data_IF_844392853244
#
_entry.id   IF_844392853244
#
_cell.length_a   1.000
_cell.length_b   1.000
_cell.length_c   1.000
_cell.angle_alpha   90.00
_cell.angle_beta   90.00
_cell.angle_gamma   90.00
#
_symmetry.space_group_name_H-M   'P 1'
#
loop_
_entity.id
_entity.type
_entity.pdbx_description
1 polymer ?
#
# COMPACT_ATOMS: atom_id res chain seq x y z
N UNK A 1 6.85 -24.55 -5.12
CA UNK A 1 6.78 -23.34 -5.16
C UNK A 1 6.33 -22.75 -4.72
N UNK A 2 6.89 -21.54 -4.39
CA UNK A 2 6.28 -20.38 -3.40
C UNK A 2 5.11 -19.61 -4.23
N UNK A 3 3.91 -19.58 -3.42
CA UNK A 3 2.95 -19.10 -4.12
C UNK A 3 3.44 -17.34 -3.92
N UNK A 4 3.28 -17.15 -5.50
CA UNK A 4 3.17 -15.90 -5.38
C UNK A 4 2.53 -14.52 -4.55
N UNK A 5 2.96 -13.57 -3.98
CA UNK A 5 2.43 -12.66 -3.11
C UNK A 5 1.66 -11.92 -4.29
N UNK A 6 -0.07 -11.88 -3.21
CA UNK A 6 -1.08 -11.41 -4.09
C UNK A 6 -1.41 -10.51 -3.16
N UNK A 7 -1.68 -8.97 -3.98
CA UNK A 7 -1.64 -7.83 -3.54
C UNK A 7 -3.65 -7.30 -3.37
N UNK A 8 -4.20 -7.41 -2.27
CA UNK A 8 -5.27 -6.99 -2.21
C UNK A 8 -5.83 -5.83 -2.22
N UNK A 9 -6.10 -5.11 -3.10
CA UNK A 9 -6.17 -3.69 -3.24
C UNK A 9 -7.73 -3.04 -3.42
N UNK A 10 -8.16 -2.02 -2.91
CA UNK A 10 -9.18 -1.32 -3.36
C UNK A 10 -9.07 -1.16 -4.72
N UNK A 11 -10.69 -0.46 -5.22
CA UNK A 11 -10.78 -0.32 -6.68
C UNK A 11 -10.05 1.54 -6.94
N UNK A 12 -10.50 2.13 -5.50
CA UNK A 12 -9.46 3.57 -5.97
C UNK A 12 -7.75 3.38 -5.94
N UNK A 13 -7.53 2.42 -4.99
CA UNK A 13 -5.87 2.07 -4.83
C UNK A 13 -5.65 1.17 -6.13
N UNK A 14 -6.02 0.57 -6.75
CA UNK A 14 -6.26 0.23 -7.76
C UNK A 14 -5.76 0.84 -9.01
N UNK A 15 -6.75 1.71 -9.28
CA UNK A 15 -6.52 2.88 -10.23
C UNK A 15 -6.18 3.85 -9.92
N UNK A 16 -5.44 3.99 -8.95
CA UNK A 16 -4.50 4.95 -8.71
C UNK A 16 -3.18 4.59 -8.80
N UNK A 17 -2.70 3.24 -8.72
CA UNK A 17 -1.86 2.80 -8.78
C UNK A 17 -1.42 2.50 -10.84
N UNK A 18 -2.51 2.37 -11.49
CA UNK A 18 -2.48 2.20 -13.23
C UNK A 18 -1.96 3.88 -13.40
N UNK A 19 -2.87 4.77 -12.63
CA UNK A 19 -2.62 6.16 -13.64
C UNK A 19 -0.85 6.68 -13.29
N UNK A 20 -0.76 6.21 -11.59
CA UNK A 20 0.62 6.64 -11.39
C UNK A 20 2.02 5.58 -12.50
N UNK A 21 1.58 3.97 -13.05
CA UNK A 21 1.96 4.04 -13.66
C UNK A 21 2.33 4.34 -14.88
N UNK A 22 0.97 4.69 -15.82
CA UNK A 22 1.68 5.21 -16.53
C UNK A 22 1.74 6.86 -16.95
N UNK A 23 1.82 7.56 -15.96
CA UNK A 23 2.65 8.85 -15.85
C UNK A 23 4.02 7.77 -15.85
N UNK A 24 4.59 7.48 -14.95
CA UNK A 24 5.46 7.44 -14.93
C UNK A 24 6.29 6.76 -16.21
N UNK A 25 5.63 5.75 -16.95
CA UNK A 25 5.97 5.54 -17.94
C UNK A 25 5.91 6.41 -19.46
N UNK A 26 5.63 7.71 -19.30
CA UNK A 26 5.34 8.70 -19.95
C UNK A 26 6.78 9.54 -19.95
N UNK A 27 7.26 9.58 -18.33
CA UNK A 27 8.49 10.36 -17.85
C UNK A 27 9.13 9.62 -18.46
N UNK A 28 9.76 7.95 -18.55
CA UNK A 28 10.88 7.70 -18.86
C UNK A 28 10.65 7.35 -20.05
N UNK A 29 9.57 7.64 -21.53
CA UNK A 29 9.82 7.81 -22.33
C UNK A 29 10.05 9.22 -22.77
N UNK A 30 9.68 9.93 -21.93
CA UNK A 30 10.03 11.88 -22.36
C UNK A 30 11.66 11.55 -21.86
N UNK A 31 12.00 11.24 -20.96
CA UNK A 31 13.40 11.19 -20.34
C UNK A 31 14.46 10.76 -21.35
N UNK A 32 13.96 9.58 -22.04
CA UNK A 32 14.58 8.90 -23.36
C UNK A 32 14.96 9.76 -24.79
N UNK A 33 13.37 10.69 -24.94
CA UNK A 33 13.84 11.22 -26.13
C UNK A 33 14.22 12.71 -25.93
N UNK A 34 14.41 12.86 -24.87
CA UNK A 34 15.23 14.31 -24.45
C UNK A 34 16.76 14.40 -24.48
N UNK A 35 17.43 15.48 -24.37
CA UNK A 35 18.53 15.66 -24.36
C UNK A 35 19.29 14.53 -23.16
N UNK A 36 19.70 13.38 -23.82
CA UNK A 36 21.01 12.65 -23.31
C UNK A 36 21.96 13.02 -23.17
N UNK A 37 22.45 12.94 -22.45
CA UNK A 37 23.99 13.50 -21.90
C UNK A 37 25.13 12.49 -22.52
N UNK A 38 25.94 13.37 -23.45
CA UNK A 38 27.35 12.64 -23.97
C UNK A 38 27.99 11.40 -23.29
N UNK A 39 28.39 10.28 -23.77
CA UNK A 39 28.87 9.21 -22.89
C UNK A 39 30.33 9.56 -23.41
N UNK A 40 31.41 9.99 -22.63
CA UNK A 40 32.89 10.17 -22.59
C UNK A 40 33.71 8.73 -22.94
N UNK A 41 34.98 8.54 -23.13
CA UNK A 41 35.77 7.92 -23.27
C UNK A 41 35.73 7.20 -22.18
N UNK A 42 35.39 7.04 -20.67
CA UNK A 42 34.70 6.73 -19.49
C UNK A 42 33.96 7.62 -18.98
N UNK A 43 32.81 6.20 -18.78
CA UNK A 43 31.64 6.86 -17.79
C UNK A 43 31.58 7.66 -16.76
N UNK A 44 32.79 7.58 -15.66
CA UNK A 44 33.12 8.17 -14.78
C UNK A 44 33.39 9.37 -14.88
N UNK A 45 33.55 10.09 -16.39
CA UNK A 45 34.26 11.52 -16.14
C UNK A 45 33.37 12.52 -16.92
N UNK A 46 32.05 12.07 -17.08
CA UNK A 46 30.57 12.57 -17.49
C UNK A 46 29.41 12.68 -16.47
N UNK A 47 29.62 13.63 -15.56
CA UNK A 47 28.53 13.22 -14.07
C UNK A 47 27.24 13.73 -14.33
N UNK A 48 26.77 14.48 -15.49
CA UNK A 48 25.56 14.57 -16.34
C UNK A 48 24.97 13.24 -17.02
N UNK A 49 25.84 12.29 -17.05
CA UNK A 49 25.30 10.85 -18.06
C UNK A 49 25.06 10.27 -16.52
N UNK A 50 25.81 10.41 -15.13
CA UNK A 50 26.08 9.43 -14.38
C UNK A 50 24.69 9.58 -13.85
N UNK A 51 24.16 10.78 -13.85
CA UNK A 51 23.23 11.54 -12.77
C UNK A 51 21.92 10.80 -14.27
N UNK A 52 22.20 11.26 -15.53
CA UNK A 52 20.69 11.05 -16.55
C UNK A 52 20.50 9.12 -16.04
N UNK A 53 22.02 8.57 -16.06
CA UNK A 53 21.81 6.99 -15.62
C UNK A 53 21.22 6.31 -14.49
N UNK A 54 21.39 7.56 -13.37
CA UNK A 54 20.49 7.30 -12.42
C UNK A 54 19.29 7.17 -12.21
N UNK A 55 18.90 8.39 -12.81
CA UNK A 55 17.23 8.46 -12.99
C UNK A 55 16.29 7.79 -13.35
N UNK A 56 17.36 7.19 -14.31
CA UNK A 56 16.27 6.34 -15.84
C UNK A 56 16.29 4.84 -14.53
N UNK A 57 17.10 4.61 -14.61
CA UNK A 57 17.44 3.69 -13.11
C UNK A 57 16.39 3.17 -12.26
N UNK A 58 16.21 4.60 -11.70
CA UNK A 58 15.28 4.61 -10.76
C UNK A 58 13.76 4.75 -10.97
N UNK A 59 13.20 5.46 -12.56
CA UNK A 59 12.37 5.50 -12.92
C UNK A 59 11.97 3.80 -13.32
N UNK A 60 13.11 3.56 -13.70
CA UNK A 60 12.83 1.84 -14.52
C UNK A 60 12.46 0.92 -13.19
N UNK A 61 13.16 1.14 -11.88
CA UNK A 61 13.12 0.40 -10.81
C UNK A 61 11.32 0.24 -9.90
N UNK A 62 10.78 1.92 -10.67
CA UNK A 62 9.47 2.23 -9.65
C UNK A 62 8.60 1.60 -10.74
N UNK A 63 8.94 1.44 -11.82
CA UNK A 63 7.97 1.01 -13.00
C UNK A 63 7.56 -0.55 -12.55
N UNK A 64 9.02 -1.29 -12.27
CA UNK A 64 9.17 -2.73 -12.38
C UNK A 64 8.33 -3.39 -11.01
N UNK A 65 8.27 -2.35 -9.90
CA UNK A 65 7.38 -2.52 -8.65
C UNK A 65 5.79 -2.57 -9.19
N UNK A 66 5.83 -1.56 -9.70
CA UNK A 66 4.47 -0.97 -9.80
C UNK A 66 3.77 -2.03 -11.14
N UNK A 67 4.62 -2.74 -11.71
CA UNK A 67 3.96 -3.70 -12.43
C UNK A 67 3.64 -5.24 -12.10
N UNK A 68 4.66 -5.24 -10.86
CA UNK A 68 4.41 -6.20 -10.25
C UNK A 68 3.51 -6.13 -9.27
N UNK A 69 3.23 -4.98 -8.65
CA UNK A 69 1.60 -4.76 -8.24
C UNK A 69 0.75 -5.10 -8.50
N UNK A 70 0.65 -4.86 -10.21
CA UNK A 70 -0.76 -4.57 -10.88
C UNK A 70 -1.02 -5.89 -11.63
N UNK A 71 0.23 -6.37 -11.86
CA UNK A 71 0.27 -8.35 -12.49
C UNK A 71 -0.54 -8.97 -11.09
N UNK A 72 0.03 -8.70 -9.81
CA UNK A 72 -0.14 -9.69 -9.18
C UNK A 72 -1.57 -8.56 -7.96
N UNK A 73 -2.39 -7.97 -8.06
CA UNK A 73 -3.24 -7.07 -7.67
C UNK A 73 -4.65 -8.38 -7.97
N UNK A 74 -5.12 -8.35 -6.52
CA UNK A 74 -6.96 -8.81 -6.42
C UNK A 74 -7.76 -7.84 -5.88
N UNK A 75 -8.67 -7.23 -6.76
CA UNK A 75 -9.74 -6.33 -5.68
C UNK A 75 -10.37 -7.19 -5.14
N UNK A 76 -10.56 -6.41 -3.29
CA UNK A 76 -10.80 -6.38 -2.63
C UNK A 76 -12.60 -6.50 -3.09
N UNK A 77 -13.37 -7.65 -2.42
CA UNK A 77 -14.50 -7.82 -2.61
C UNK A 77 -15.15 -7.89 -1.32
N UNK A 78 -16.21 -6.67 -0.93
CA UNK A 78 -17.24 -7.04 0.15
C UNK A 78 -17.53 -8.31 0.32
N UNK A 79 -17.80 -8.44 1.96
CA UNK A 79 -17.98 -9.97 2.34
C UNK A 79 -19.75 -10.11 2.58
N UNK A 80 -19.85 -11.04 2.16
CA UNK A 80 -21.64 -11.49 2.55
C UNK A 80 -22.07 -10.61 3.82
N UNK A 81 -23.28 -10.52 3.71
CA UNK A 81 -23.85 -9.55 4.95
C UNK A 81 -23.40 -10.20 5.84
N UNK A 82 -23.71 -11.41 6.17
CA UNK A 82 -23.92 -12.09 7.55
C UNK A 82 -22.20 -12.44 8.14
N UNK A 83 -21.01 -12.07 7.25
CA UNK A 83 -20.09 -11.88 7.46
C UNK A 83 -19.29 -10.64 7.71
N UNK A 84 -19.87 -8.87 7.34
CA UNK A 84 -19.44 -8.03 7.76
C UNK A 84 -19.17 -7.44 9.06
N UNK A 85 -19.40 -8.31 9.94
CA UNK A 85 -19.60 -8.38 11.96
C UNK A 85 -18.07 -8.86 12.01
N UNK A 86 -17.21 -8.68 10.93
CA UNK A 86 -16.03 -9.86 11.44
C UNK A 86 -14.83 -8.74 9.96
N UNK A 87 -13.38 -8.50 11.15
CA UNK A 87 -12.53 -7.44 10.60
C UNK A 87 -11.96 -8.56 9.25
N UNK A 88 -11.93 -7.85 8.41
CA UNK A 88 -10.90 -8.34 7.04
C UNK A 88 -10.35 -7.13 5.98
N UNK A 89 -10.10 -7.33 4.68
CA UNK A 89 -9.79 -6.11 4.21
C UNK A 89 -10.74 -5.30 3.64
N UNK A 90 -10.43 -3.87 3.38
CA UNK A 90 -11.49 -3.39 3.57
C UNK A 90 -11.96 -2.49 4.65
N UNK A 91 -12.30 -3.37 5.41
CA UNK A 91 -13.12 -3.09 6.49
C UNK A 91 -12.74 -1.71 6.91
N UNK A 92 -13.76 -0.78 7.28
CA UNK A 92 -13.00 0.29 8.05
C UNK A 92 -13.67 -0.04 9.61
N UNK A 93 -12.81 0.18 10.91
CA UNK A 93 -13.47 -0.72 11.87
C UNK A 93 -13.24 0.78 12.86
N UNK A 94 -14.25 1.04 13.84
CA UNK A 94 -14.50 2.07 14.98
C UNK A 94 -13.80 1.44 16.13
N UNK A 95 -12.99 2.14 16.78
CA UNK A 95 -12.14 1.23 17.85
C UNK A 95 -12.54 2.10 19.08
N UNK A 96 -12.29 1.92 20.36
CA UNK A 96 -12.41 2.71 21.48
C UNK A 96 -11.17 2.93 22.30
N UNK A 97 -9.79 3.67 22.71
CA UNK A 97 -8.99 3.21 23.16
C UNK A 97 -9.12 4.26 24.51
N UNK A 98 -8.33 4.15 25.64
CA UNK A 98 -8.65 4.96 26.71
C UNK A 98 -9.89 6.16 26.96
N UNK A 99 -11.09 5.79 26.37
CA UNK A 99 -12.40 6.68 26.72
C UNK A 99 -12.27 7.25 24.83
N UNK A 100 -11.27 7.35 24.26
CA UNK A 100 -11.39 7.98 22.92
C UNK A 100 -11.61 7.08 21.58
N UNK A 101 -12.70 7.88 20.98
CA UNK A 101 -12.79 7.11 19.61
C UNK A 101 -11.74 7.44 18.57
N UNK A 102 -11.08 5.93 17.67
CA UNK A 102 -10.54 6.22 16.54
C UNK A 102 -10.93 5.51 15.32
N UNK A 103 -10.56 5.76 14.33
CA UNK A 103 -11.18 4.69 12.86
C UNK A 103 -10.23 4.30 12.53
N UNK A 104 -10.09 3.24 11.65
CA UNK A 104 -8.92 2.37 11.01
C UNK A 104 -9.80 1.92 9.71
N UNK A 105 -9.10 1.88 8.17
CA UNK A 105 -9.36 1.13 7.30
C UNK A 105 -8.34 -0.05 7.18
N UNK A 106 -8.52 -1.25 7.13
CA UNK A 106 -7.63 -2.05 7.21
C UNK A 106 -7.37 -2.41 5.47
N UNK A 107 -6.03 -2.31 5.03
CA UNK A 107 -5.70 -2.18 3.51
C UNK A 107 -4.65 -3.01 3.64
N UNK A 108 -3.64 -3.02 2.58
CA UNK A 108 -2.79 -3.89 2.16
C UNK A 108 -1.62 -3.17 2.00
N UNK A 109 -0.38 -3.63 2.60
CA UNK A 109 0.68 -2.52 2.92
C UNK A 109 1.30 -1.41 2.07
N UNK A 110 0.86 -1.77 0.65
CA UNK A 110 1.01 -1.23 -0.63
C UNK A 110 0.16 -0.16 -0.54
N UNK A 111 -0.85 -0.11 0.05
CA UNK A 111 -2.28 1.22 0.21
C UNK A 111 -2.22 1.83 1.68
N UNK A 112 -0.93 1.49 2.61
CA UNK A 112 -1.07 1.92 3.69
C UNK A 112 -0.89 3.53 3.82
N UNK A 113 -1.72 4.02 4.52
CA UNK A 113 -1.39 5.27 5.02
C UNK A 113 -1.79 5.94 6.69
N UNK A 114 -0.91 5.84 7.44
CA UNK A 114 -1.22 5.90 8.90
C UNK A 114 -2.05 7.15 9.05
N UNK A 115 -1.48 7.97 8.05
CA UNK A 115 -2.42 9.79 8.74
C UNK A 115 -4.00 9.63 7.58
N UNK A 116 -3.85 8.68 6.80
CA UNK A 116 -5.71 8.99 6.62
C UNK A 116 -6.29 7.30 7.12
N UNK A 117 -5.57 7.10 7.91
CA UNK A 117 -6.02 5.89 9.04
C UNK A 117 -6.37 4.54 8.10
N UNK A 118 -5.31 4.57 6.95
CA UNK A 118 -5.30 3.37 6.53
C UNK A 118 -4.23 2.63 6.92
N UNK A 119 -4.60 1.42 7.25
CA UNK A 119 -3.58 0.64 8.34
C UNK A 119 -3.24 -0.87 7.71
N UNK A 120 -1.73 -1.42 7.70
CA UNK A 120 -1.90 -2.63 6.85
C UNK A 120 -1.84 -3.94 7.61
N UNK A 121 -2.71 -5.04 7.13
CA UNK A 121 -2.33 -6.12 7.76
C UNK A 121 -1.41 -6.72 8.75
N UNK A 122 -0.22 -6.32 7.84
CA UNK A 122 1.19 -6.39 8.50
C UNK A 122 1.40 -5.42 9.64
N UNK A 123 1.09 -4.51 9.88
CA UNK A 123 1.49 -3.84 10.77
C UNK A 123 1.00 -4.33 12.26
N UNK A 124 1.26 -4.15 13.68
CA UNK A 124 0.57 -4.69 14.60
C UNK A 124 -0.70 -4.36 15.18
N UNK A 125 -1.05 -3.17 14.68
CA UNK A 125 -2.88 -2.65 14.95
C UNK A 125 -3.40 -3.45 14.11
N UNK A 126 -2.90 -3.94 12.35
CA UNK A 126 -3.81 -4.27 11.61
C UNK A 126 -3.79 -5.78 12.45
N UNK A 127 -2.41 -6.69 11.79
CA UNK A 127 -2.57 -7.73 12.86
C UNK A 127 -3.32 -8.20 14.48
N UNK A 128 -3.72 -7.80 14.66
CA UNK A 128 -4.18 -7.70 15.66
C UNK A 128 -5.97 -7.97 15.95
N UNK A 129 -5.92 -7.21 14.78
CA UNK A 129 -7.50 -6.80 14.44
C UNK A 129 -8.42 -7.44 13.40
N UNK A 130 -7.22 -8.10 12.49
CA UNK A 130 -7.62 -8.81 11.51
C UNK A 130 -8.97 -10.49 12.19
N UNK A 131 -9.78 -10.61 11.85
CA UNK A 131 -10.57 -11.62 11.87
C UNK A 131 -11.27 -11.70 13.43
N UNK A 132 -11.34 -10.25 13.75
CA UNK A 132 -12.12 -10.12 14.96
C UNK A 132 -13.05 -9.38 14.65
N UNK A 133 -14.23 -9.22 15.86
CA UNK A 133 -15.09 -9.08 15.54
C UNK A 133 -15.83 -8.20 16.38
N UNK A 134 -17.13 -7.22 16.55
CA UNK A 134 -17.50 -6.18 17.19
C UNK A 134 -17.57 -6.61 18.20
N UNK A 135 -17.26 -5.73 19.12
CA UNK A 135 -17.41 -6.08 20.84
C UNK A 135 -16.05 -6.84 21.10
N UNK A 136 -14.95 -7.64 20.38
CA UNK A 136 -14.20 -8.11 20.94
C UNK A 136 -12.89 -7.08 21.30
N UNK A 137 -12.28 -7.23 22.71
CA UNK A 137 -11.15 -6.64 22.92
C UNK A 137 -9.95 -6.92 22.46
N UNK A 138 -8.80 -6.04 21.82
CA UNK A 138 -7.59 -6.44 21.53
C UNK A 138 -6.42 -5.97 22.20
N UNK A 139 -5.56 -6.24 22.34
CA UNK A 139 -4.31 -6.01 23.56
C UNK A 139 -3.20 -5.75 22.29
N UNK A 140 -2.63 -4.76 22.29
CA UNK A 140 -1.87 -4.55 21.40
C UNK A 140 -0.29 -3.85 22.41
N UNK A 141 0.41 -4.64 21.99
CA UNK A 141 1.76 -4.65 23.22
C UNK A 141 2.61 -3.64 22.47
N UNK A 142 2.64 -3.29 21.53
CA UNK A 142 3.98 -2.08 20.85
C UNK A 142 3.35 -0.93 20.47
N UNK A 143 4.13 0.12 20.55
CA UNK A 143 5.02 0.21 22.03
C UNK A 143 4.65 0.00 22.94
N UNK A 144 3.68 0.41 23.45
CA UNK A 144 3.04 0.53 24.80
C UNK A 144 1.86 -0.08 24.73
N UNK A 145 1.47 -0.93 25.85
CA UNK A 145 0.28 -2.02 25.72
C UNK A 145 -0.88 -1.52 26.04
N UNK A 146 -1.42 -1.19 24.88
CA UNK A 146 -2.76 -0.95 24.96
C UNK A 146 -3.70 -1.67 24.42
N UNK A 147 -5.51 -0.97 25.26
CA UNK A 147 -6.60 -2.36 24.63
C UNK A 147 -7.35 -1.51 23.57
N UNK A 148 -7.43 -2.27 22.75
CA UNK A 148 -8.54 -1.37 21.50
C UNK A 148 -9.89 -2.54 21.81
N UNK A 149 -10.92 -1.34 22.00
CA UNK A 149 -12.63 -2.08 21.63
C UNK A 149 -13.22 -1.68 20.54
N UNK A 150 -13.37 -2.84 19.81
CA UNK A 150 -14.15 -3.10 18.80
C UNK A 150 -15.56 -2.40 18.37
N UNK A 151 -15.68 -1.11 18.29
CA UNK A 151 -17.18 -0.68 18.31
C UNK A 151 -18.15 -0.86 17.53
N UNK A 152 -17.40 -0.54 15.88
CA UNK A 152 -18.29 -1.22 15.20
C UNK A 152 -17.40 -1.29 13.53
N UNK A 153 -17.55 -2.36 12.82
CA UNK A 153 -16.86 -2.58 11.53
C UNK A 153 -17.87 -2.35 10.39
N UNK A 154 -17.27 -1.24 9.17
CA UNK A 154 -18.21 -0.90 8.32
C UNK A 154 -17.37 -1.33 6.86
N UNK A 155 -17.88 -1.71 5.81
CA UNK A 155 -17.68 -2.23 4.51
C UNK A 155 -18.20 -1.26 3.30
N UNK A 156 -17.57 -0.39 2.94
CA UNK A 156 -17.94 0.30 1.91
C UNK A 156 -18.03 -0.21 0.00
#
# INVERSE_FOLDING_TARGET
MPELKKFYLTKEGLDNFKKEYEALKELRIAKARGNVPEIWESEDLNPEYLSFREDVNLLDSKLFELENILKNSKLIKKPLHDKQNIVDFGATILIEVDGQKDEFTLVSSVESNPTLGKISDESPVGRALLGRRVGDEVVISSPIKTIYKIKKIKYN
#
